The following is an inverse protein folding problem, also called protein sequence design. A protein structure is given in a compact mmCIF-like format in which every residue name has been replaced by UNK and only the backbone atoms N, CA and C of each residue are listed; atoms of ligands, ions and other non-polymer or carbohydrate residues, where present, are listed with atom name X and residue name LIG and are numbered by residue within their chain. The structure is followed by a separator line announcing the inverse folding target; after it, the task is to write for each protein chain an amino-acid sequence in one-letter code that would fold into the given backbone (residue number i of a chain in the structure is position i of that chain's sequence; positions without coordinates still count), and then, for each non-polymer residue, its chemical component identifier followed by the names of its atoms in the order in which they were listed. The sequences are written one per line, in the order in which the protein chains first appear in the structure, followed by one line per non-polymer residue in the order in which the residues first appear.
data_IF_462302130517
#
_entry.id   IF_462302130517
#
_cell.length_a   1.000
_cell.length_b   1.000
_cell.length_c   1.000
_cell.angle_alpha   90.00
_cell.angle_beta   90.00
_cell.angle_gamma   90.00
#
_symmetry.space_group_name_H-M   'P 1'
#
loop_
_entity.id
_entity.type
_entity.pdbx_description
1 polymer ?
#
# COMPACT_ATOMS: atom_id res chain seq x y z
N UNK A 1 -10.74 5.77 -5.40
CA UNK A 1 -10.28 6.49 -4.07
C UNK A 1 -9.00 5.41 -3.80
N UNK A 2 -7.92 5.15 -4.02
CA UNK A 2 -6.71 4.73 -3.43
C UNK A 2 -6.36 4.94 -2.43
N UNK A 3 -6.07 4.37 -1.17
CA UNK A 3 -5.56 4.21 0.34
C UNK A 3 -4.05 3.43 0.06
N UNK A 4 -3.23 4.71 1.17
CA UNK A 4 -1.77 4.21 1.23
C UNK A 4 -1.76 5.10 3.03
N UNK A 5 -0.46 4.71 3.13
CA UNK A 5 0.01 4.93 4.40
C UNK A 5 -0.41 3.83 5.49
N UNK A 6 0.24 4.11 7.14
CA UNK A 6 -0.08 3.44 8.25
C UNK A 6 -1.31 3.67 8.79
N UNK A 7 -2.03 4.49 8.33
CA UNK A 7 -3.51 4.64 8.79
C UNK A 7 -4.58 4.29 7.68
N UNK A 8 -4.38 3.30 7.13
CA UNK A 8 -5.17 2.41 6.11
C UNK A 8 -5.51 1.28 7.28
N UNK A 9 -4.96 0.80 8.56
CA UNK A 9 -5.00 0.26 9.10
C UNK A 9 -6.00 0.38 10.09
N UNK A 10 -6.99 1.21 10.36
CA UNK A 10 -7.67 1.65 11.30
C UNK A 10 -8.83 0.72 10.71
N UNK A 11 -9.32 -0.29 11.46
CA UNK A 11 -10.42 -1.16 11.10
C UNK A 11 -12.02 -0.24 10.76
N UNK A 12 -12.11 -0.75 9.28
CA UNK A 12 -13.57 -0.04 8.63
C UNK A 12 -13.09 1.29 7.73
N UNK A 13 -12.01 1.40 8.22
CA UNK A 13 -12.11 2.89 7.24
C UNK A 13 -12.16 2.70 6.05
N UNK A 14 -11.82 1.50 5.12
CA UNK A 14 -11.81 1.33 3.45
C UNK A 14 -13.26 1.25 2.95
N UNK A 15 -14.60 0.88 4.19
CA UNK A 15 -15.57 0.76 4.17
C UNK A 15 -16.32 1.98 4.18
N UNK A 16 -15.83 2.67 5.15
CA UNK A 16 -16.75 4.02 5.87
C UNK A 16 -15.95 5.07 4.54
N UNK A 17 -15.07 5.14 4.51
CA UNK A 17 -14.47 5.92 3.29
C UNK A 17 -15.63 5.87 2.02
N UNK A 18 -15.64 4.44 1.57
CA UNK A 18 -16.60 3.88 0.41
C UNK A 18 -18.01 4.57 0.66
N UNK A 19 -18.37 3.69 1.98
CA UNK A 19 -19.82 4.19 1.65
C UNK A 19 -20.28 6.25 2.17
N UNK A 20 -19.38 7.03 2.83
CA UNK A 20 -19.67 8.42 2.84
C UNK A 20 -19.15 9.19 1.63
N UNK A 21 -18.43 8.42 1.04
CA UNK A 21 -17.95 9.52 -0.27
C UNK A 21 -18.66 8.78 -1.79
N UNK A 22 -19.31 7.83 -1.27
CA UNK A 22 -19.80 7.35 -3.04
C UNK A 22 -19.22 6.56 -3.76
N UNK A 23 -17.83 6.24 -3.82
CA UNK A 23 -16.86 6.12 -4.64
C UNK A 23 -15.79 4.59 -4.32
N UNK A 24 -15.77 3.80 -5.66
CA UNK A 24 -15.05 2.42 -4.71
C UNK A 24 -13.46 2.91 -4.70
N UNK A 25 -13.41 2.35 -3.66
CA UNK A 25 -12.28 2.70 -2.67
C UNK A 25 -11.09 1.72 -2.14
N UNK A 26 -10.29 1.37 -2.77
CA UNK A 26 -9.11 0.04 -2.54
C UNK A 26 -7.51 0.46 -1.30
N UNK A 27 -7.15 -0.16 -0.96
CA UNK A 27 -5.62 -0.04 -0.57
C UNK A 27 -4.95 -0.53 -1.72
N UNK A 28 -3.91 0.76 -1.64
CA UNK A 28 -2.87 0.36 -2.78
C UNK A 28 -1.34 -0.43 -1.91
N UNK A 29 -0.92 -0.83 -2.92
CA UNK A 29 0.48 -1.77 -2.15
C UNK A 29 1.29 -1.43 -3.42
N UNK A 30 2.23 -0.76 -3.00
CA UNK A 30 4.11 -0.67 -3.68
C UNK A 30 4.28 -2.19 -4.46
N UNK A 31 4.06 -3.08 -3.88
CA UNK A 31 4.51 -4.50 -4.23
C UNK A 31 3.73 -5.43 -5.25
N UNK A 32 2.57 -4.56 -5.28
CA UNK A 32 1.20 -4.97 -6.56
C UNK A 32 2.26 -5.02 -8.22
N UNK A 33 3.40 -4.31 -8.23
CA UNK A 33 4.07 -3.73 -9.93
C UNK A 33 5.42 -3.82 -9.19
N UNK A 34 5.97 -4.62 -8.60
CA UNK A 34 7.31 -4.71 -8.28
C UNK A 34 7.82 -6.20 -8.12
N UNK A 35 8.54 -6.74 -8.71
CA UNK A 35 9.54 -8.08 -8.31
C UNK A 35 10.16 -8.06 -7.47
N UNK A 36 9.66 -8.62 -6.13
CA UNK A 36 10.33 -8.81 -4.94
C UNK A 36 11.32 -10.10 -4.80
N UNK A 37 12.73 -9.63 -4.37
CA UNK A 37 13.65 -11.19 -4.57
C UNK A 37 12.50 -11.95 -3.47
N UNK A 38 12.83 -13.40 -3.54
CA UNK A 38 12.60 -14.37 -2.91
C UNK A 38 13.40 -13.68 -1.58
N UNK A 39 12.88 -13.90 -0.32
CA UNK A 39 13.36 -13.74 1.07
C UNK A 39 14.34 -11.71 1.14
N UNK A 40 13.66 -11.27 0.72
CA UNK A 40 14.38 -9.98 0.93
C UNK A 40 13.11 -8.68 1.75
N UNK A 41 12.31 -9.88 2.29
CA UNK A 41 11.72 -9.41 3.61
C UNK A 41 10.98 -11.18 4.07
N UNK A 42 10.53 -10.93 5.25
CA UNK A 42 9.65 -12.59 5.74
C UNK A 42 8.44 -12.31 4.73
N UNK A 43 7.77 -13.36 4.27
CA UNK A 43 6.63 -13.18 3.41
C UNK A 43 5.27 -12.43 3.88
N UNK A 44 5.01 -12.56 5.36
CA UNK A 44 3.86 -12.24 6.15
C UNK A 44 3.58 -11.12 6.41
N UNK A 45 5.02 -10.59 5.93
CA UNK A 45 5.47 -8.72 6.05
C UNK A 45 4.84 -7.66 4.96
N UNK A 46 4.84 -8.57 3.48
CA UNK A 46 5.09 -7.06 2.44
C UNK A 46 3.83 -6.86 1.85
N UNK A 47 2.63 -7.94 2.38
CA UNK A 47 0.93 -7.66 1.88
C UNK A 47 0.62 -6.67 2.84
N UNK A 48 1.59 -6.68 4.53
CA UNK A 48 0.78 -5.35 5.88
C UNK A 48 1.95 -4.42 4.81
N UNK A 49 3.16 -4.49 4.77
CA UNK A 49 3.83 -3.02 4.82
C UNK A 49 3.43 -2.21 3.23
N UNK A 50 3.24 -3.23 2.43
CA UNK A 50 2.82 -2.40 1.14
C UNK A 50 2.51 -1.08 0.80
N UNK A 51 1.19 -0.83 1.58
CA UNK A 51 0.44 0.40 2.07
C UNK A 51 1.15 1.76 2.32
N UNK A 52 2.32 1.13 3.61
CA UNK A 52 3.20 2.10 4.22
C UNK A 52 4.57 2.36 3.88
N UNK A 53 4.80 1.48 2.50
CA UNK A 53 6.35 1.68 1.78
C UNK A 53 6.23 2.54 0.54
N UNK A 54 4.74 2.71 0.53
CA UNK A 54 4.45 3.75 -0.77
C UNK A 54 5.60 4.88 -1.37
N UNK A 55 5.15 5.61 -0.07
CA UNK A 55 6.66 6.66 -0.20
C UNK A 55 7.94 6.17 -0.29
N UNK A 56 8.35 5.61 0.51
CA UNK A 56 10.07 4.87 0.61
C UNK A 56 10.33 4.44 -0.82
N UNK A 57 9.31 3.40 -1.80
CA UNK A 57 9.53 2.98 -2.99
C UNK A 57 9.60 3.99 -3.67
N UNK A 58 8.36 5.17 -3.91
CA UNK A 58 8.92 5.84 -5.00
C UNK A 58 10.00 6.77 -4.82
N UNK A 59 10.67 6.86 -3.55
CA UNK A 59 11.57 8.06 -3.62
C UNK A 59 13.09 6.99 -4.04
N UNK A 60 12.71 5.79 -3.64
CA UNK A 60 13.85 4.83 -4.41
C UNK A 60 14.03 4.67 -5.66
N UNK A 61 12.70 4.61 -6.29
CA UNK A 61 12.28 4.64 -8.15
C UNK A 61 13.22 5.72 -8.26
N UNK A 62 13.33 6.76 -7.66
CA UNK A 62 13.29 8.17 -8.44
C UNK A 62 14.98 8.31 -8.48
N UNK A 63 15.81 7.42 -8.07
CA UNK A 63 17.31 6.90 -8.47
C UNK A 63 17.71 6.33 -9.56
N UNK A 64 16.44 5.22 -9.93
CA UNK A 64 16.36 4.55 -11.28
C UNK A 64 15.38 4.59 -12.53
N UNK A 65 15.37 6.04 -12.18
CA UNK A 65 13.73 6.57 -12.96
C UNK A 65 14.69 7.58 -13.87
#
# INVERSE_FOLDING_TARGET
LYLCGGGVRVPGLVEALAERLGVETRVASSFEVLSVRPGATETENLQHMGPMMMLAVGLALRDVA
#
